data_IF_961179994098
#
_entry.id   IF_961179994098
#
_cell.length_a   1.000
_cell.length_b   1.000
_cell.length_c   1.000
_cell.angle_alpha   90.00
_cell.angle_beta   90.00
_cell.angle_gamma   90.00
#
_symmetry.space_group_name_H-M   'P 1'
#
loop_
_entity.id
_entity.type
_entity.pdbx_description
1 polymer ?
#
# COMPACT_ATOMS: atom_id res chain seq x y z
N UNK A 1 12.10 -15.36 -5.97
CA UNK A 1 13.20 -15.23 -5.37
C UNK A 1 12.81 -14.26 -3.83
N UNK A 2 12.73 -15.01 -3.00
CA UNK A 2 12.43 -14.22 -1.54
C UNK A 2 13.33 -13.32 -0.97
N UNK A 3 13.10 -12.19 -0.40
CA UNK A 3 13.53 -10.66 -0.23
C UNK A 3 13.74 -11.10 1.25
N UNK A 4 14.82 -10.97 1.74
CA UNK A 4 14.81 -10.35 3.63
C UNK A 4 15.79 -9.36 3.53
N UNK A 5 15.02 -8.84 4.79
CA UNK A 5 16.18 -7.58 5.35
C UNK A 5 15.96 -8.53 6.71
N UNK A 6 17.39 -8.21 7.32
CA UNK A 6 17.58 -8.70 8.41
C UNK A 6 17.94 -8.73 9.48
N UNK A 7 17.67 -7.44 10.55
CA UNK A 7 17.76 -6.80 11.57
C UNK A 7 18.40 -5.48 11.32
N UNK A 8 17.66 -4.83 10.36
CA UNK A 8 18.42 -3.59 9.39
C UNK A 8 18.17 -2.17 10.17
N UNK A 9 19.15 -1.89 10.72
CA UNK A 9 18.82 -0.34 11.11
C UNK A 9 19.50 1.08 10.34
N UNK A 10 19.35 1.96 10.10
CA UNK A 10 19.99 3.34 9.72
C UNK A 10 19.14 4.65 10.53
N UNK A 11 20.47 5.32 10.63
CA UNK A 11 20.34 6.51 11.41
C UNK A 11 20.68 7.93 10.23
N UNK A 12 19.87 9.13 10.45
CA UNK A 12 20.44 10.01 9.78
C UNK A 12 20.91 11.16 10.71
N UNK A 13 22.21 11.41 10.83
CA UNK A 13 22.44 12.24 12.10
C UNK A 13 21.61 11.26 13.45
N UNK A 14 20.83 12.06 14.66
CA UNK A 14 19.83 12.00 15.55
C UNK A 14 18.84 10.96 15.06
N UNK A 15 18.24 11.54 14.01
CA UNK A 15 16.80 10.24 13.68
C UNK A 15 17.64 9.28 12.81
N UNK A 16 16.51 8.51 13.82
CA UNK A 16 16.53 6.84 13.67
C UNK A 16 15.25 6.19 12.52
N UNK A 17 15.61 6.49 10.90
CA UNK A 17 14.68 6.04 9.88
C UNK A 17 14.48 4.67 10.26
N UNK A 18 15.25 3.37 10.41
CA UNK A 18 15.25 2.13 10.54
C UNK A 18 15.83 1.68 11.91
N UNK A 19 15.11 1.22 12.70
CA UNK A 19 15.15 0.69 14.38
C UNK A 19 15.30 -1.26 14.40
N UNK A 20 16.12 -1.57 13.98
CA UNK A 20 16.28 -3.34 14.34
C UNK A 20 15.00 -4.41 12.93
N UNK A 21 14.79 -3.37 11.68
CA UNK A 21 13.66 -3.65 11.29
C UNK A 21 14.58 -5.35 10.33
N UNK A 22 13.19 -6.38 10.51
CA UNK A 22 13.44 -7.30 9.71
C UNK A 22 11.90 -8.35 9.24
N UNK A 23 12.11 -8.17 7.80
CA UNK A 23 11.10 -8.46 7.25
C UNK A 23 11.51 -9.21 6.20
N UNK A 24 10.41 -10.17 5.57
CA UNK A 24 10.62 -11.23 4.70
C UNK A 24 9.74 -11.25 3.42
N UNK A 25 9.89 -10.89 1.98
CA UNK A 25 8.59 -11.44 0.75
C UNK A 25 9.04 -12.46 0.48
N UNK A 26 8.38 -13.51 0.42
CA UNK A 26 8.24 -14.47 -0.37
C UNK A 26 8.25 -14.43 -1.60
N UNK A 27 8.97 -15.46 -2.42
CA UNK A 27 9.08 -15.44 -3.75
C UNK A 27 7.86 -15.56 -4.63
N UNK A 28 8.14 -14.88 -5.61
CA UNK A 28 6.66 -13.81 -6.28
C UNK A 28 5.50 -13.20 -5.82
N UNK A 29 5.72 -12.79 -4.31
CA UNK A 29 5.00 -12.49 -3.59
C UNK A 29 4.49 -11.03 -3.91
N UNK A 30 3.41 -10.37 -3.79
CA UNK A 30 3.03 -8.79 -3.81
C UNK A 30 2.89 -8.15 -2.75
N UNK A 31 3.91 -7.51 -2.10
CA UNK A 31 4.08 -7.09 -0.60
C UNK A 31 4.08 -5.53 -0.56
N UNK A 32 3.48 -5.35 0.20
CA UNK A 32 3.05 -3.16 0.52
C UNK A 32 3.77 -3.19 1.93
N UNK A 33 4.76 -2.42 2.14
CA UNK A 33 4.97 -1.30 2.84
C UNK A 33 4.32 -0.55 3.44
N UNK A 34 3.60 -0.74 4.20
CA UNK A 34 2.46 0.45 4.60
C UNK A 34 2.38 1.44 5.69
N UNK A 35 2.37 2.66 5.94
CA UNK A 35 2.86 3.56 6.92
C UNK A 35 2.23 4.72 6.37
N UNK A 36 2.96 6.00 7.64
CA UNK A 36 2.77 6.90 8.32
C UNK A 36 3.71 7.47 7.63
N UNK A 37 3.74 9.26 7.27
CA UNK A 37 4.76 9.86 6.57
C UNK A 37 6.11 9.69 6.89
N UNK A 38 7.79 9.49 7.04
CA UNK A 38 8.67 9.42 7.98
C UNK A 38 8.58 7.81 8.64
N UNK A 39 7.76 6.66 8.59
CA UNK A 39 7.41 5.21 9.48
C UNK A 39 8.97 4.42 9.01
N UNK A 40 9.49 4.89 7.69
CA UNK A 40 11.31 4.21 7.51
C UNK A 40 10.92 3.38 5.94
N UNK A 41 9.61 3.39 5.26
CA UNK A 41 9.43 2.53 4.02
C UNK A 41 9.93 2.59 3.30
N UNK A 42 10.39 3.82 2.35
CA UNK A 42 10.91 4.62 1.31
C UNK A 42 12.47 3.92 1.93
N UNK A 43 13.01 4.27 3.18
CA UNK A 43 14.50 4.23 3.30
C UNK A 43 15.02 2.51 3.38
N UNK A 44 13.84 1.63 4.01
CA UNK A 44 13.50 -0.06 4.08
C UNK A 44 13.92 -0.25 2.23
N UNK A 45 13.05 -0.13 1.43
CA UNK A 45 12.96 -0.06 -0.15
C UNK A 45 14.35 0.10 -0.40
N UNK A 46 15.07 2.08 -0.49
CA UNK A 46 16.25 2.14 -0.89
C UNK A 46 17.68 1.37 -0.61
N UNK A 47 17.46 0.85 0.98
CA UNK A 47 18.16 -0.14 1.41
C UNK A 47 18.26 -1.43 0.19
N UNK A 48 17.56 -2.41 0.34
CA UNK A 48 16.76 -3.61 -0.18
C UNK A 48 17.54 -3.21 -2.01
N UNK A 49 17.14 -1.76 -2.31
CA UNK A 49 17.37 -1.66 -3.94
C UNK A 49 19.18 -1.20 -3.79
N UNK A 50 19.78 -1.39 -2.91
CA UNK A 50 21.43 -0.53 -3.10
C UNK A 50 21.42 0.53 -3.12
N UNK A 51 20.30 1.74 -2.91
CA UNK A 51 20.78 2.84 -3.21
C UNK A 51 21.16 3.71 -1.78
N UNK A 52 20.72 2.73 -0.99
CA UNK A 52 21.27 3.04 0.73
C UNK A 52 21.98 2.26 1.57
N UNK A 53 23.09 2.56 1.99
CA UNK A 53 23.72 1.44 3.16
C UNK A 53 22.77 1.69 4.38
N UNK A 54 22.48 0.04 4.83
CA UNK A 54 22.36 0.50 6.10
C UNK A 54 23.49 0.93 7.14
N UNK A 55 22.98 0.91 8.36
CA UNK A 55 24.32 0.88 9.74
C UNK A 55 24.56 -0.37 10.26
N UNK A 56 24.10 -0.98 10.29
CA UNK A 56 23.48 -2.86 10.90
C UNK A 56 22.78 -3.49 10.08
N UNK A 57 22.52 -4.63 10.35
CA UNK A 57 22.08 -5.66 9.37
C UNK A 57 21.91 -5.88 8.35
N UNK A 58 21.39 -6.87 7.26
CA UNK A 58 21.75 -7.51 6.25
C UNK A 58 20.61 -7.58 5.46
N UNK A 59 20.62 -7.30 3.69
CA UNK A 59 19.58 -7.99 2.78
C UNK A 59 19.98 -9.37 2.40
N UNK A 60 19.40 -9.93 2.21
CA UNK A 60 19.17 -11.12 1.25
C UNK A 60 18.25 -10.75 -0.17
N UNK A 61 18.82 -11.38 -1.25
CA UNK A 61 17.85 -11.31 -2.28
C UNK A 61 18.07 -12.91 -2.90
N UNK A 62 16.86 -13.68 -3.32
CA UNK A 62 17.30 -15.42 -3.65
C UNK A 62 18.40 -16.16 -2.66
N UNK A 63 18.80 -16.17 -1.66
CA UNK A 63 19.32 -16.80 -0.80
C UNK A 63 20.87 -16.19 -0.49
N UNK A 64 21.00 -14.96 -1.63
CA UNK A 64 22.81 -14.25 -1.84
C UNK A 64 22.56 -13.24 -1.00
N UNK A 65 23.32 -12.60 0.05
CA UNK A 65 23.65 -11.41 0.64
C UNK A 65 24.11 -10.58 -0.17
N UNK A 66 23.31 -9.16 -0.19
CA UNK A 66 23.97 -8.42 -1.51
C UNK A 66 24.21 -6.80 -0.22
N UNK A 67 23.84 -6.92 0.77
CA UNK A 67 24.42 -5.81 1.28
C UNK A 67 25.34 -4.85 1.04
N UNK A 68 26.85 -5.75 1.02
CA UNK A 68 27.76 -4.67 0.15
C UNK A 68 27.91 -4.72 -1.17
N UNK A 69 26.67 -5.33 -2.06
CA UNK A 69 26.78 -5.35 -3.27
C UNK A 69 26.27 -3.56 -4.34
N UNK A 70 26.57 -3.35 -4.73
CA UNK A 70 26.16 -1.97 -5.40
C UNK A 70 24.91 -2.44 -6.05
N UNK A 71 23.68 -1.03 -6.29
CA UNK A 71 22.53 -1.46 -6.58
C UNK A 71 22.36 -1.96 -8.17
N UNK A 72 23.73 -1.52 -8.83
CA UNK A 72 23.61 -2.12 -10.49
C UNK A 72 23.73 -3.70 -11.03
N UNK A 73 24.04 -4.71 -9.68
CA UNK A 73 24.38 -6.16 -9.74
C UNK A 73 23.35 -6.62 -8.53
N UNK A 74 22.61 -6.08 -7.64
CA UNK A 74 21.28 -7.16 -7.04
C UNK A 74 20.44 -7.46 -7.79
N UNK A 75 20.45 -7.00 -9.04
CA UNK A 75 19.47 -7.42 -10.13
C UNK A 75 18.16 -7.04 -9.67
N UNK A 76 17.86 -5.82 -9.07
CA UNK A 76 16.82 -5.08 -8.94
C UNK A 76 16.05 -4.16 -10.51
N UNK A 77 14.43 -4.14 -10.30
CA UNK A 77 14.01 -3.17 -11.15
C UNK A 77 13.37 -1.98 -9.75
N UNK A 78 13.99 -1.16 -10.28
CA UNK A 78 13.42 0.42 -9.19
C UNK A 78 12.55 1.42 -10.30
N UNK A 79 11.24 1.54 -9.48
CA UNK A 79 10.47 2.78 -9.73
C UNK A 79 10.30 3.74 -8.74
N UNK A 80 10.78 4.87 -9.29
CA UNK A 80 11.05 6.11 -7.65
C UNK A 80 9.27 6.64 -7.95
N UNK A 81 8.89 7.49 -7.10
CA UNK A 81 8.11 8.20 -6.52
C UNK A 81 7.48 9.25 -7.88
N UNK A 82 8.59 9.87 -8.08
CA UNK A 82 7.98 10.88 -9.56
C UNK A 82 8.57 9.93 -10.72
N UNK A 83 8.37 8.73 -11.07
CA UNK A 83 8.87 7.99 -11.97
C UNK A 83 10.40 8.32 -12.95
N UNK A 84 11.04 9.16 -12.44
CA UNK A 84 12.42 9.54 -12.86
C UNK A 84 12.64 9.52 -14.55
N UNK A 85 12.14 9.76 -15.51
CA UNK A 85 11.65 9.99 -17.14
C UNK A 85 13.05 10.36 -17.60
N UNK A 86 13.47 9.89 -18.41
CA UNK A 86 14.70 10.57 -19.62
C UNK A 86 13.89 11.59 -20.25
N UNK A 87 13.40 12.58 -19.80
CA UNK A 87 13.09 14.08 -20.44
C UNK A 87 13.29 14.12 -21.85
N UNK A 88 14.57 13.83 -22.56
CA UNK A 88 15.03 14.11 -23.67
C UNK A 88 15.13 12.70 -24.45
N UNK A 89 14.33 11.65 -24.20
CA UNK A 89 14.35 10.43 -24.61
C UNK A 89 12.66 10.31 -25.11
N UNK A 90 12.57 9.21 -25.64
CA UNK A 90 11.52 8.82 -26.41
C UNK A 90 11.01 7.84 -25.55
N UNK A 91 9.67 7.11 -25.78
CA UNK A 91 9.01 6.24 -24.66
C UNK A 91 10.09 4.92 -25.16
N UNK A 92 9.94 4.68 -26.75
CA UNK A 92 11.47 3.60 -26.72
C UNK A 92 12.05 3.27 -26.10
N UNK A 93 13.20 4.47 -26.18
CA UNK A 93 14.55 4.64 -25.64
C UNK A 93 14.42 4.83 -23.97
N UNK A 94 13.56 5.23 -23.32
CA UNK A 94 13.31 5.15 -21.67
C UNK A 94 13.32 3.65 -21.40
N UNK A 95 12.46 2.72 -22.33
CA UNK A 95 12.34 1.58 -21.94
C UNK A 95 13.88 0.80 -22.38
N UNK A 96 13.90 1.10 -23.77
CA UNK A 96 15.27 0.72 -24.23
C UNK A 96 16.75 0.90 -23.00
N UNK A 97 17.05 1.81 -22.97
CA UNK A 97 17.62 2.79 -21.45
C UNK A 97 18.86 1.48 -20.97
N UNK A 98 17.89 0.79 -20.40
CA UNK A 98 18.64 -0.30 -19.04
C UNK A 98 19.32 -1.55 -20.23
N UNK A 99 19.00 -2.00 -21.24
CA UNK A 99 19.19 -3.19 -21.95
C UNK A 99 20.59 -2.15 -22.97
N UNK A 100 20.25 -0.70 -23.27
CA UNK A 100 21.40 -0.24 -23.85
C UNK A 100 22.97 -0.04 -23.27
N UNK A 101 22.31 0.25 -22.18
CA UNK A 101 23.70 0.52 -21.52
C UNK A 101 24.40 -0.96 -21.28
N UNK A 102 23.91 -2.15 -20.82
CA UNK A 102 24.24 -3.26 -20.81
C UNK A 102 25.28 -4.04 -22.07
N UNK A 103 24.69 -2.76 -23.22
CA UNK A 103 25.09 -3.27 -24.87
C UNK A 103 24.63 -4.77 -25.41
N UNK A 104 23.33 -4.67 -25.34
CA UNK A 104 22.74 -5.94 -25.59
C UNK A 104 22.45 -5.87 -27.40
N UNK A 105 22.21 -6.72 -27.86
CA UNK A 105 21.83 -6.66 -29.49
C UNK A 105 20.85 -5.87 -29.77
N UNK A 106 20.73 -4.54 -31.06
CA UNK A 106 19.77 -4.03 -31.48
C UNK A 106 18.36 -4.78 -31.52
N UNK A 107 18.28 -6.06 -32.34
CA UNK A 107 17.61 -7.02 -32.61
C UNK A 107 16.53 -7.21 -31.31
N UNK A 108 17.43 -7.70 -30.22
CA UNK A 108 17.26 -8.03 -28.63
C UNK A 108 16.94 -6.89 -28.28
N UNK A 109 16.83 -5.43 -27.99
CA UNK A 109 16.74 -4.33 -27.29
C UNK A 109 15.14 -3.96 -28.31
N UNK A 110 14.96 -4.33 -29.65
CA UNK A 110 13.80 -3.63 -30.10
C UNK A 110 12.74 -4.73 -29.93
N UNK A 111 12.95 -5.92 -29.57
CA UNK A 111 11.93 -7.56 -29.58
C UNK A 111 11.68 -7.02 -28.72
N UNK A 112 12.36 -6.73 -27.25
CA UNK A 112 11.91 -6.87 -25.65
C UNK A 112 10.93 -5.51 -25.67
N UNK A 113 11.81 -4.73 -26.32
CA UNK A 113 10.66 -3.07 -25.78
C UNK A 113 9.75 -3.40 -26.59
N UNK A 114 9.41 -3.93 -27.92
CA UNK A 114 7.76 -4.13 -28.34
C UNK A 114 7.07 -4.70 -27.66
N UNK A 115 7.42 -5.68 -27.06
CA UNK A 115 6.97 -6.52 -25.93
C UNK A 115 6.49 -5.85 -24.95
N UNK A 116 7.22 -4.96 -24.26
CA UNK A 116 7.10 -4.42 -22.90
C UNK A 116 5.79 -3.85 -23.29
N UNK A 117 6.62 -2.37 -24.44
CA UNK A 117 5.26 -1.64 -24.62
C UNK A 117 3.85 -2.04 -25.36
N UNK A 118 3.49 -3.25 -25.53
CA UNK A 118 2.40 -4.36 -25.30
C UNK A 118 1.90 -4.30 -24.45
N UNK A 119 2.68 -5.24 -23.23
CA UNK A 119 2.25 -5.43 -22.07
C UNK A 119 1.92 -4.24 -20.91
N UNK A 120 2.59 -3.18 -21.12
CA UNK A 120 2.20 -1.70 -20.32
C UNK A 120 0.98 -1.23 -21.04
N UNK A 121 0.54 -1.30 -22.26
CA UNK A 121 -0.45 -0.75 -23.32
C UNK A 121 0.15 0.43 -23.17
N UNK A 122 1.24 0.75 -23.94
CA UNK A 122 1.67 1.96 -24.52
C UNK A 122 1.95 1.42 -25.72
N UNK A 123 1.81 0.57 -26.61
CA UNK A 123 2.21 0.47 -28.31
C UNK A 123 2.36 1.30 -29.17
N UNK A 124 1.24 2.34 -29.09
CA UNK A 124 0.79 3.35 -29.98
C UNK A 124 1.64 4.85 -29.36
N UNK A 125 2.51 4.91 -28.63
CA UNK A 125 3.14 5.69 -27.87
C UNK A 125 5.13 5.51 -27.82
N UNK A 126 4.72 4.64 -28.54
CA UNK A 126 6.97 4.73 -28.25
C UNK A 126 7.59 5.86 -28.66
N UNK A 127 7.39 6.92 -29.88
CA UNK A 127 7.87 7.67 -30.35
C UNK A 127 7.53 9.02 -29.56
N UNK A 128 6.71 8.90 -29.11
CA UNK A 128 6.29 10.05 -27.57
C UNK A 128 7.18 10.18 -26.26
N UNK A 129 7.47 11.78 -26.45
CA UNK A 129 8.23 12.16 -24.96
C UNK A 129 7.29 12.01 -24.21
N UNK A 130 8.31 11.47 -22.72
CA UNK A 130 7.77 11.79 -21.70
C UNK A 130 6.67 13.14 -21.30
N UNK A 131 6.78 14.31 -21.25
CA UNK A 131 6.09 15.53 -21.63
C UNK A 131 5.25 15.42 -22.48
N UNK A 132 4.70 14.39 -23.25
CA UNK A 132 3.19 14.25 -23.94
C UNK A 132 2.36 13.37 -23.57
N UNK A 133 3.15 12.50 -22.53
CA UNK A 133 2.34 11.24 -21.83
C UNK A 133 1.64 11.62 -20.38
N UNK A 134 0.30 11.11 -20.10
CA UNK A 134 -0.61 11.37 -18.51
C UNK A 134 0.58 11.06 -17.44
N UNK A 135 -0.20 10.65 -16.40
CA UNK A 135 0.93 10.27 -15.35
C UNK A 135 0.97 8.99 -15.35
N UNK A 136 -0.47 8.18 -15.43
CA UNK A 136 -0.32 6.87 -15.35
C UNK A 136 0.01 6.38 -16.60
N UNK A 137 0.34 6.58 -17.82
CA UNK A 137 1.65 6.28 -18.77
C UNK A 137 2.88 6.50 -18.22
N UNK A 138 3.23 7.45 -17.91
CA UNK A 138 4.67 7.83 -17.44
C UNK A 138 4.87 6.40 -16.31
N UNK A 139 4.04 6.32 -15.83
CA UNK A 139 3.89 5.50 -14.26
C UNK A 139 4.09 3.84 -15.48
N UNK A 140 3.26 3.75 -16.09
CA UNK A 140 3.42 2.55 -17.11
C UNK A 140 5.12 2.23 -17.82
N UNK A 141 4.89 3.63 -18.69
CA UNK A 141 6.62 3.82 -19.02
C UNK A 141 8.05 2.98 -17.97
N UNK A 142 7.60 4.13 -16.71
CA UNK A 142 8.38 3.53 -15.78
C UNK A 142 8.55 2.19 -15.40
N UNK A 143 7.54 1.54 -15.19
CA UNK A 143 7.60 0.12 -14.75
C UNK A 143 7.86 -0.89 -15.86
N UNK A 144 7.92 -1.11 -16.93
CA UNK A 144 8.64 -1.28 -18.38
C UNK A 144 9.78 -1.06 -18.68
N UNK A 145 10.73 0.52 -18.41
CA UNK A 145 11.65 0.73 -18.03
C UNK A 145 12.71 -0.70 -16.62
N UNK A 146 12.06 -0.45 -15.90
CA UNK A 146 12.49 -1.31 -14.65
C UNK A 146 12.42 -3.05 -14.75
N UNK A 147 11.53 -3.23 -15.92
CA UNK A 147 11.26 -4.87 -16.43
C UNK A 147 11.91 -5.18 -17.37
N UNK A 148 12.64 -3.60 -18.34
CA UNK A 148 13.18 -4.30 -19.53
C UNK A 148 14.38 -5.50 -19.24
N UNK A 149 14.96 -5.30 -17.88
CA UNK A 149 16.88 -5.55 -17.15
C UNK A 149 16.36 -7.16 -16.86
N UNK A 150 14.97 -7.59 -17.24
CA UNK A 150 14.42 -8.77 -16.55
C UNK A 150 14.77 -9.20 -15.32
N UNK A 151 14.38 -8.16 -14.13
CA UNK A 151 14.88 -8.09 -12.58
C UNK A 151 14.26 -9.38 -12.32
N UNK A 152 15.20 -9.58 -10.83
CA UNK A 152 14.56 -10.74 -9.40
C UNK A 152 13.50 -10.31 -9.03
N UNK A 153 13.49 -8.64 -8.63
CA UNK A 153 12.76 -8.13 -8.01
C UNK A 153 12.55 -6.89 -8.30
N UNK A 154 11.28 -6.35 -8.15
CA UNK A 154 10.75 -4.92 -8.39
C UNK A 154 9.82 -4.44 -7.27
N UNK A 155 10.79 -3.10 -7.17
CA UNK A 155 10.81 -2.46 -6.18
C UNK A 155 9.74 -1.09 -6.60
N UNK A 156 9.00 -0.48 -5.87
CA UNK A 156 8.09 0.76 -6.04
C UNK A 156 7.75 1.41 -5.16
N UNK A 157 8.45 2.90 -5.33
CA UNK A 157 8.95 3.86 -4.40
C UNK A 157 7.27 4.87 -4.85
N UNK A 158 5.97 4.87 -3.45
CA UNK A 158 5.20 4.92 -4.20
C UNK A 158 4.53 5.26 -5.40
N UNK A 159 4.07 4.22 -5.89
CA UNK A 159 3.68 4.03 -7.60
C UNK A 159 2.21 4.72 -8.06
N UNK A 160 1.33 4.92 -6.80
CA UNK A 160 0.27 5.72 -7.34
C UNK A 160 0.03 6.76 -6.38
N UNK A 161 1.28 7.64 -6.28
CA UNK A 161 1.00 8.84 -5.19
C UNK A 161 0.52 10.46 -6.10
N UNK A 162 0.87 10.39 -7.46
CA UNK A 162 0.50 11.36 -8.04
C UNK A 162 -0.45 11.29 -8.86
N UNK A 163 -1.60 10.80 -9.04
CA UNK A 163 -2.95 10.09 -9.52
C UNK A 163 -4.18 10.75 -9.10
N UNK A 164 -5.12 11.30 -10.20
CA UNK A 164 -6.45 11.41 -9.36
C UNK A 164 -6.94 10.39 -9.31
N UNK A 165 -8.54 10.13 -8.58
CA UNK A 165 -8.61 8.69 -7.90
C UNK A 165 -9.13 7.74 -9.00
N UNK A 166 -9.49 8.01 -10.34
CA UNK A 166 -9.95 7.56 -11.16
C UNK A 166 -8.79 6.51 -11.89
N UNK A 167 -8.01 7.25 -12.82
CA UNK A 167 -6.52 6.68 -12.88
C UNK A 167 -6.17 5.83 -11.44
N UNK A 168 -5.97 6.36 -10.27
CA UNK A 168 -5.63 5.46 -9.34
C UNK A 168 -5.92 3.96 -9.33
N UNK A 169 -7.20 4.07 -9.63
CA UNK A 169 -7.90 2.64 -9.10
C UNK A 169 -7.40 1.89 -10.24
N UNK A 170 -7.43 2.07 -11.57
CA UNK A 170 -7.53 1.63 -13.08
C UNK A 170 -5.72 1.20 -13.05
N UNK A 171 -5.02 1.68 -12.26
CA UNK A 171 -3.76 1.03 -12.10
C UNK A 171 -3.44 0.34 -11.27
N UNK A 172 -4.19 0.41 -9.72
CA UNK A 172 -4.12 -0.71 -9.13
C UNK A 172 -4.27 -2.38 -9.56
N UNK A 173 -5.89 -1.88 -10.30
CA UNK A 173 -6.38 -3.43 -10.75
C UNK A 173 -5.37 -3.87 -11.92
N UNK A 174 -4.90 -2.65 -12.46
CA UNK A 174 -3.55 -3.13 -13.84
C UNK A 174 -2.56 -3.91 -13.30
N UNK A 175 -1.68 -3.07 -12.03
CA UNK A 175 -0.85 -3.71 -11.20
C UNK A 175 -0.68 -4.86 -11.01
N UNK A 176 -1.85 -5.29 -10.19
CA UNK A 176 -2.27 -5.93 -9.84
C UNK A 176 -2.57 -7.94 -10.87
N UNK A 177 -2.76 -7.25 -12.08
CA UNK A 177 -2.89 -8.25 -13.09
C UNK A 177 -1.62 -8.64 -13.47
N UNK A 178 -0.94 -7.26 -13.86
CA UNK A 178 0.60 -7.71 -14.25
C UNK A 178 1.68 -8.39 -13.59
N UNK A 179 1.12 -8.43 -12.26
CA UNK A 179 1.69 -9.27 -10.76
C UNK A 179 1.75 -10.58 -11.03
N UNK A 180 0.37 -10.63 -11.65
CA UNK A 180 -0.40 -12.42 -11.59
C UNK A 180 0.25 -12.99 -12.88
N UNK A 181 0.25 -11.78 -14.09
CA UNK A 181 1.52 -12.43 -15.39
C UNK A 181 3.09 -12.55 -15.26
N UNK A 182 3.55 -11.66 -14.80
CA UNK A 182 4.46 -11.80 -14.64
C UNK A 182 5.44 -12.14 -12.86
N UNK A 183 4.69 -12.54 -12.23
CA UNK A 183 5.27 -13.05 -11.02
C UNK A 183 6.25 -12.76 -10.75
N UNK A 184 6.89 -11.68 -10.50
CA UNK A 184 8.33 -11.54 -9.81
C UNK A 184 7.87 -10.55 -8.57
N UNK A 185 8.97 -11.06 -7.72
CA UNK A 185 8.78 -10.86 -6.26
C UNK A 185 8.74 -9.01 -6.17
N UNK A 186 7.62 -8.77 -6.08
CA UNK A 186 7.44 -6.66 -5.74
C UNK A 186 7.10 -6.60 -4.66
N UNK A 187 7.88 -5.52 -4.28
CA UNK A 187 7.75 -4.51 -2.75
C UNK A 187 7.49 -3.33 -3.34
N UNK A 188 6.09 -2.89 -2.80
CA UNK A 188 5.59 -1.26 -3.09
C UNK A 188 5.12 -0.55 -1.89
N UNK A 189 5.66 0.47 -2.10
CA UNK A 189 5.83 1.73 -0.59
C UNK A 189 4.78 2.66 -0.95
N UNK A 190 3.41 2.43 -0.07
CA UNK A 190 2.31 3.13 -0.02
C UNK A 190 1.66 3.85 1.20
N UNK A 191 1.08 4.90 2.00
CA UNK A 191 0.74 5.17 2.91
C UNK A 191 -0.04 5.41 2.90
N UNK A 192 -1.35 4.56 1.82
CA UNK A 192 -2.94 4.63 1.48
C UNK A 192 -3.20 3.13 1.94
N UNK A 193 -3.76 3.29 2.73
CA UNK A 193 -4.62 1.92 3.34
C UNK A 193 -5.37 0.58 1.76
N UNK A 194 -5.84 1.56 1.23
CA UNK A 194 -6.99 0.92 0.21
C UNK A 194 -5.96 0.48 -0.65
N UNK A 195 -4.65 1.61 -1.29
CA UNK A 195 -3.96 0.78 -1.81
C UNK A 195 -3.56 -0.83 -1.58
N UNK A 196 -2.96 -0.75 0.14
CA UNK A 196 -2.39 -1.70 0.28
C UNK A 196 -3.28 -3.18 0.38
N UNK A 197 -4.14 -2.19 1.24
CA UNK A 197 -5.65 -3.88 1.30
C UNK A 197 -5.96 -4.11 -0.50
N UNK A 198 -6.28 -3.19 -1.43
CA UNK A 198 -6.64 -3.92 -2.38
C UNK A 198 -5.17 -4.73 -3.21
N UNK A 199 -4.21 -3.93 -3.49
CA UNK A 199 -3.13 -4.81 -4.60
C UNK A 199 -2.17 -5.84 -3.59
N UNK A 200 -2.11 -5.81 -2.44
CA UNK A 200 -0.96 -6.67 -1.81
C UNK A 200 -1.46 -8.06 -1.07
N UNK A 201 -0.71 -8.85 -1.44
CA UNK A 201 -0.87 -10.33 -0.93
C UNK A 201 -0.51 -10.00 0.72
N UNK A 202 0.48 -9.34 1.04
CA UNK A 202 0.89 -9.11 2.26
C UNK A 202 1.33 -7.66 2.49
N UNK A 203 1.21 -7.28 4.12
CA UNK A 203 0.95 -6.35 4.13
C UNK A 203 2.22 -5.97 5.46
N UNK A 204 2.74 -4.90 5.33
CA UNK A 204 3.63 -4.71 6.12
C UNK A 204 3.39 -3.49 6.94
N UNK A 205 3.19 -3.24 8.15
CA UNK A 205 2.64 -1.92 9.06
C UNK A 205 3.70 -1.72 9.63
N UNK A 206 4.60 -0.26 9.47
CA UNK A 206 5.70 0.00 10.05
C UNK A 206 5.06 1.71 10.43
N UNK A 207 5.53 1.67 11.47
CA UNK A 207 5.77 3.03 12.56
C UNK A 207 7.05 3.30 12.99
N UNK A 208 7.60 5.06 13.03
CA UNK A 208 8.49 5.03 13.78
C UNK A 208 9.73 4.28 13.40
N UNK A 209 9.67 3.74 12.34
CA UNK A 209 11.20 2.72 11.90
C UNK A 209 10.77 1.51 12.12
N UNK A 210 10.06 0.67 12.66
CA UNK A 210 9.92 -0.30 13.34
C UNK A 210 8.75 -0.81 12.83
N UNK A 211 8.55 -2.38 12.49
CA UNK A 211 7.50 -3.05 12.34
C UNK A 211 6.50 -3.39 13.02
N UNK A 212 5.13 -2.91 13.23
CA UNK A 212 4.08 -3.10 14.22
C UNK A 212 3.44 -4.41 14.15
N UNK A 213 3.46 -4.80 12.64
CA UNK A 213 2.88 -6.35 12.03
C UNK A 213 2.68 -6.16 11.19
N UNK A 214 3.00 -7.76 10.26
CA UNK A 214 3.06 -8.16 9.72
C UNK A 214 1.71 -9.33 8.97
N UNK A 215 1.04 -9.37 8.36
CA UNK A 215 0.14 -10.33 7.31
C UNK A 215 -0.83 -10.20 5.78
N UNK A 216 -1.29 -10.85 6.34
CA UNK A 216 -2.39 -10.65 4.98
C UNK A 216 -3.04 -9.16 5.23
N UNK A 217 -3.87 -8.51 4.14
CA UNK A 217 -4.98 -7.65 4.19
C UNK A 217 -6.41 -8.13 5.50
N UNK A 218 -6.41 -9.20 5.42
CA UNK A 218 -7.02 -9.67 6.30
C UNK A 218 -6.83 -9.95 7.88
N UNK A 219 -5.85 -10.40 8.17
CA UNK A 219 -5.33 -10.55 9.12
C UNK A 219 -4.94 -9.05 9.81
N UNK A 220 -5.00 -8.37 9.37
CA UNK A 220 -4.17 -6.85 10.04
C UNK A 220 -5.62 -6.27 9.84
N UNK A 221 -6.36 -6.53 9.42
CA UNK A 221 -8.05 -5.95 9.51
C UNK A 221 -8.86 -6.29 10.84
N UNK A 222 -8.49 -8.02 10.73
CA UNK A 222 -9.62 -8.96 11.63
C UNK A 222 -8.91 -8.96 13.17
N UNK A 223 -7.52 -8.87 13.09
CA UNK A 223 -6.36 -9.37 13.97
C UNK A 223 -5.65 -8.58 14.37
N UNK A 224 -5.67 -7.00 14.55
CA UNK A 224 -4.38 -6.18 14.44
C UNK A 224 -3.88 -6.51 16.05
N UNK A 225 -2.60 -6.21 16.35
CA UNK A 225 -1.87 -6.65 16.89
C UNK A 225 -1.54 -5.92 18.01
N UNK A 226 -2.28 -4.58 17.72
CA UNK A 226 -1.96 -3.27 19.19
C UNK A 226 -3.15 -2.00 18.10
N UNK A 227 -2.95 -1.15 19.21
CA UNK A 227 -3.79 -0.33 19.22
C UNK A 227 -3.85 1.01 18.13
N UNK A 228 -2.21 1.31 17.33
CA UNK A 228 -1.79 1.51 16.30
C UNK A 228 -2.20 1.28 14.88
N UNK A 229 -2.12 -0.17 15.09
CA UNK A 229 -2.47 -1.17 13.48
C UNK A 229 -4.14 -0.71 13.75
N UNK A 230 -4.88 -1.31 14.51
CA UNK A 230 -6.14 -1.16 14.59
C UNK A 230 -6.61 -0.10 14.08
N UNK A 231 -5.67 1.39 14.95
CA UNK A 231 -6.87 2.81 14.26
C UNK A 231 -5.75 3.26 12.94
N UNK A 232 -4.37 2.76 12.69
CA UNK A 232 -4.15 3.00 11.22
C UNK A 232 -4.93 2.34 10.32
N UNK A 233 -5.42 1.40 9.91
CA UNK A 233 -6.03 -0.06 9.15
C UNK A 233 -7.12 0.37 8.38
N UNK A 234 -8.01 1.39 9.45
CA UNK A 234 -9.28 1.47 9.16
C UNK A 234 -10.35 2.75 10.65
N UNK A 235 -11.11 3.09 10.22
CA UNK A 235 -11.80 4.05 11.00
C UNK A 235 -12.51 2.71 12.54
N UNK A 236 -12.27 3.50 13.52
CA UNK A 236 -12.38 2.49 14.89
C UNK A 236 -13.13 3.74 15.77
N UNK A 237 -14.02 3.39 17.06
CA UNK A 237 -14.38 4.14 17.83
C UNK A 237 -14.08 3.43 18.50
N UNK A 238 -13.48 4.99 19.78
CA UNK A 238 -12.28 4.70 20.85
C UNK A 238 -13.72 4.92 22.27
N UNK A 239 -13.83 3.78 22.78
CA UNK A 239 -14.80 3.39 24.31
C UNK A 239 -13.68 3.24 25.25
N UNK A 240 -13.57 4.56 26.40
CA UNK A 240 -12.48 4.00 27.70
C UNK A 240 -10.96 3.52 26.57
N UNK A 241 -10.73 2.52 27.19
CA UNK A 241 -9.61 1.45 26.32
C UNK A 241 -9.79 0.55 25.60
N UNK A 242 -11.47 0.53 24.89
CA UNK A 242 -11.53 -0.50 24.39
C UNK A 242 -12.01 0.35 22.99
N UNK A 243 -11.78 -0.87 21.53
CA UNK A 243 -12.25 -0.36 20.56
C UNK A 243 -12.99 -0.92 19.59
N UNK A 244 -13.83 -0.46 19.23
CA UNK A 244 -15.07 -1.10 18.43
C UNK A 244 -15.00 -0.59 16.76
N UNK A 245 -15.15 -1.06 15.60
CA UNK A 245 -15.36 -0.61 14.22
C UNK A 245 -16.61 -0.56 14.13
N UNK A 246 -16.84 0.57 13.70
CA UNK A 246 -18.22 1.66 13.11
C UNK A 246 -19.33 0.53 12.30
N UNK A 247 -18.87 -0.82 11.70
CA UNK A 247 -19.61 -1.45 10.63
C UNK A 247 -20.22 -2.50 11.73
N UNK A 248 -19.24 -2.79 13.35
CA UNK A 248 -19.90 -4.21 14.18
C UNK A 248 -20.96 -3.08 14.99
N UNK A 249 -20.65 -1.88 14.72
CA UNK A 249 -22.13 -1.25 15.41
C UNK A 249 -23.40 -1.45 15.12
N UNK A 250 -24.19 -2.29 16.04
CA UNK A 250 -25.60 -2.38 14.85
C UNK A 250 -26.57 -1.13 16.24
N UNK A 251 -27.69 -0.58 15.00
CA UNK A 251 -28.59 0.33 14.62
C UNK A 251 -29.84 -0.39 14.90
N UNK A 252 -30.80 -0.66 15.92
CA UNK A 252 -31.91 -1.51 16.42
C UNK A 252 -33.15 -0.34 16.58
N UNK A 253 -34.22 -1.24 15.46
CA UNK A 253 -35.81 -0.99 15.89
C UNK A 253 -36.04 -0.41 16.87
N UNK A 254 -35.79 -1.71 17.90
CA UNK A 254 -35.93 -1.65 19.31
C UNK A 254 -34.78 -2.30 20.05
N UNK A 255 -34.86 -2.23 21.69
CA UNK A 255 -34.19 -2.77 22.25
C UNK A 255 -34.89 -4.71 22.54
N UNK A 256 -33.89 -5.51 22.32
CA UNK A 256 -34.29 -7.10 22.35
C UNK A 256 -33.34 -7.43 23.27
N UNK A 257 -32.60 -6.61 24.54
CA UNK A 257 -32.02 -6.64 25.50
C UNK A 257 -30.81 -6.38 25.25
N UNK A 258 -29.78 -5.87 25.94
CA UNK A 258 -28.18 -5.36 26.44
C UNK A 258 -27.65 -4.02 25.14
N UNK A 259 -28.78 -3.53 24.70
CA UNK A 259 -28.53 -2.33 24.21
C UNK A 259 -28.86 -1.14 24.61
N UNK A 260 -27.95 0.14 24.47
CA UNK A 260 -27.70 1.64 24.84
C UNK A 260 -28.75 2.60 24.33
N UNK A 261 -29.33 3.22 25.06
CA UNK A 261 -29.91 4.24 23.87
C UNK A 261 -28.69 5.12 23.28
N UNK A 262 -28.63 5.74 21.89
CA UNK A 262 -28.30 6.51 21.43
C UNK A 262 -28.85 7.69 20.43
N UNK A 263 -27.99 8.90 21.15
CA UNK A 263 -29.11 10.05 19.92
C UNK A 263 -27.91 10.05 18.48
N UNK A 264 -28.97 9.91 17.39
CA UNK A 264 -28.27 10.59 16.18
C UNK A 264 -27.84 12.10 16.50
N UNK A 265 -26.57 12.02 16.33
CA UNK A 265 -26.28 13.43 16.08
C UNK A 265 -26.34 14.15 14.69
N UNK A 266 -25.97 12.84 13.73
CA UNK A 266 -25.59 13.02 12.54
C UNK A 266 -26.12 12.00 10.78
N UNK A 267 -26.44 11.97 9.98
CA UNK A 267 -27.00 11.02 9.13
C UNK A 267 -25.67 11.51 7.79
N UNK A 268 -25.07 10.65 7.34
CA UNK A 268 -23.99 11.01 6.12
C UNK A 268 -24.22 9.90 5.32
N UNK A 269 -24.92 10.16 4.05
CA UNK A 269 -24.54 9.49 2.90
C UNK A 269 -23.91 9.37 1.91
N UNK A 270 -22.71 7.92 1.81
CA UNK A 270 -21.73 8.45 1.49
C UNK A 270 -21.56 7.34 0.18
N UNK A 271 -22.88 7.34 -0.29
CA UNK A 271 -23.16 6.67 -2.10
C UNK A 271 -23.68 5.23 -1.59
N UNK A 272 -22.61 3.86 -1.35
CA UNK A 272 -23.50 2.90 -0.95
C UNK A 272 -23.54 2.31 0.64
N UNK A 273 -23.01 3.10 1.48
CA UNK A 273 -23.19 3.18 2.69
C UNK A 273 -23.71 4.46 3.70
N UNK A 274 -24.07 4.25 4.68
CA UNK A 274 -24.48 5.34 5.53
C UNK A 274 -23.49 5.20 6.59
N UNK A 275 -23.04 6.39 6.66
CA UNK A 275 -22.45 6.64 8.27
C UNK A 275 -23.40 7.81 9.45
N UNK A 276 -23.42 6.73 10.44
CA UNK A 276 -24.32 7.83 11.79
C UNK A 276 -23.64 7.88 12.75
N UNK A 277 -23.71 9.26 12.91
CA UNK A 277 -22.78 9.66 14.15
C UNK A 277 -23.81 9.57 15.19
N UNK A 278 -23.17 9.16 16.54
CA UNK A 278 -24.14 8.86 17.36
C UNK A 278 -23.69 9.53 19.05
N UNK A 279 -23.96 9.89 19.88
CA UNK A 279 -24.02 10.06 20.88
C UNK A 279 -24.59 9.17 21.86
N UNK A 280 -23.68 8.47 23.22
CA UNK A 280 -24.17 8.03 23.65
C UNK A 280 -24.23 8.02 25.11
N UNK A 281 -25.65 7.85 25.92
CA UNK A 281 -25.85 8.59 27.68
C UNK A 281 -24.89 8.96 28.11
N UNK A 282 -23.33 8.69 28.38
CA UNK A 282 -22.33 9.14 28.70
C UNK A 282 -21.78 9.82 28.39
N UNK A 283 -22.02 10.73 27.14
CA UNK A 283 -21.61 11.89 26.49
C UNK A 283 -20.74 11.31 25.43
N UNK A 284 -20.38 10.20 25.27
CA UNK A 284 -19.39 9.83 24.52
C UNK A 284 -19.61 9.58 22.54
N UNK A 285 -19.19 10.19 21.91
CA UNK A 285 -19.89 10.18 20.60
C UNK A 285 -18.96 8.74 19.82
N UNK A 286 -19.49 8.36 19.17
CA UNK A 286 -19.45 7.09 18.47
C UNK A 286 -19.73 7.30 17.19
N UNK A 287 -19.10 6.30 15.67
CA UNK A 287 -19.77 5.98 14.77
C UNK A 287 -20.34 4.83 14.39
N UNK A 288 -21.54 4.67 13.76
CA UNK A 288 -21.94 3.32 13.19
C UNK A 288 -21.95 3.42 11.64
N UNK A 289 -21.56 2.23 10.73
CA UNK A 289 -21.82 2.16 9.49
C UNK A 289 -23.01 1.13 9.16
N UNK A 290 -23.76 1.34 8.31
CA UNK A 290 -25.20 0.97 8.45
C UNK A 290 -24.97 0.74 6.36
N UNK A 291 -25.95 0.23 6.10
CA UNK A 291 -26.85 0.25 5.08
C UNK A 291 -27.40 0.81 4.44
N UNK A 292 -27.47 1.47 3.11
CA UNK A 292 -28.59 2.38 2.93
C UNK A 292 -30.20 1.48 2.70
N UNK A 293 -30.11 0.21 2.63
CA UNK A 293 -31.37 -0.51 3.28
C UNK A 293 -31.90 -0.10 4.29
N UNK A 294 -30.87 -0.49 5.52
CA UNK A 294 -30.94 -0.71 6.77
C UNK A 294 -30.91 1.03 7.18
N UNK A 295 -30.41 1.68 6.86
CA UNK A 295 -30.88 3.48 7.19
C UNK A 295 -32.02 3.85 6.64
N UNK A 296 -32.76 3.60 5.41
CA UNK A 296 -34.13 3.45 4.97
C UNK A 296 -35.04 2.86 5.54
N UNK A 297 -35.10 1.37 6.40
CA UNK A 297 -35.98 0.89 6.72
C UNK A 297 -35.88 1.84 8.04
N UNK A 298 -34.76 2.05 8.95
CA UNK A 298 -34.95 2.21 10.25
C UNK A 298 -35.70 4.07 10.19
N UNK A 299 -35.40 4.64 8.92
CA UNK A 299 -36.09 6.09 8.72
C UNK A 299 -34.93 7.30 9.22
N UNK A 300 -34.00 6.61 9.25
CA UNK A 300 -32.74 7.30 10.25
C UNK A 300 -32.29 9.37 10.24
N UNK A 301 -32.58 9.62 10.73
CA UNK A 301 -32.59 10.91 10.80
C UNK A 301 -31.91 11.72 12.49
N UNK A 302 -31.87 12.85 12.32
CA UNK A 302 -30.73 13.34 13.05
C UNK A 302 -31.99 14.09 14.49
N UNK A 303 -31.60 13.78 15.42
CA UNK A 303 -32.67 13.72 16.77
C UNK A 303 -33.17 12.84 17.34
N UNK A 304 -33.05 11.46 16.09
CA UNK A 304 -33.63 10.58 16.93
C UNK A 304 -32.95 9.65 17.62
N UNK A 305 -33.89 8.69 18.79
CA UNK A 305 -33.17 8.05 19.32
C UNK A 305 -33.60 6.34 19.35
N UNK A 306 -31.97 5.75 19.30
CA UNK A 306 -32.31 4.45 19.02
C UNK A 306 -31.34 3.70 19.43
N UNK A 307 -32.01 2.42 20.30
CA UNK A 307 -30.68 1.29 20.19
C UNK A 307 -30.01 0.78 20.19
N UNK A 308 -28.51 0.54 20.71
CA UNK A 308 -27.44 0.77 19.74
C UNK A 308 -27.13 -0.55 20.25
N UNK A 309 -26.42 -1.55 19.89
CA UNK A 309 -26.07 -2.87 20.42
C UNK A 309 -24.44 -2.75 19.49
N UNK A 310 -23.30 -2.09 20.98
CA UNK A 310 -22.03 -2.80 20.66
C UNK A 310 -21.38 -3.79 21.29
N UNK A 311 -20.68 -4.61 20.29
CA UNK A 311 -19.64 -5.66 19.84
C UNK A 311 -19.17 -5.62 20.62
N UNK A 312 -18.89 -7.11 21.39
CA UNK A 312 -17.30 -7.11 22.46
C UNK A 312 -16.01 -6.30 22.06
N UNK A 313 -15.70 -5.11 22.77
CA UNK A 313 -14.96 -4.58 22.10
C UNK A 313 -13.64 -5.14 22.23
N UNK A 314 -12.37 -4.49 21.40
CA UNK A 314 -11.02 -4.89 21.91
C UNK A 314 -10.68 -4.37 22.15
N UNK A 315 -9.58 -4.80 23.48
CA UNK A 315 -8.65 -4.48 24.54
C UNK A 315 -7.49 -4.71 24.05
N UNK A 316 -6.37 -3.69 23.89
CA UNK A 316 -5.08 -4.13 23.53
C UNK A 316 -4.08 -3.58 24.90
N UNK A 317 -3.65 -4.66 25.49
CA UNK A 317 -2.70 -4.43 26.72
C UNK A 317 -1.52 -3.63 26.46
N UNK A 318 -1.71 -2.18 27.56
CA UNK A 318 -0.38 -1.42 27.72
C UNK A 318 0.69 -1.69 27.51
#
# INVERSE_FOLDING_TARGET
MAIEARHVSKRFGTFAALDDVSVTAEDGALMALLGPSGSGKSTLLRIIAGLETPDEGEVVIGGESVTEMPARSRGVGFVFQHYAPFKHMTVHDNVAFGLSVRKRPKSEIADRVKELLALVRLDGLAERYPSQLSGGQLQRMALARALAVQPKVLLLDEPFGALDAQVRGELREWLRRLHDEIQVTTIFVTHDQEEAMEVAEQIVVMNAGRIEQAGSPRELYESPSNEFVMSFIGPVNRIGDAFVRPHDVEILAHDDGGATEALIKRVVHLGFEVRVELTLPDGRDISAQVTRATAAELELHEGQILPVRLPEPRIFAA
#
